data_IF_808605543782
#
_entry.id   IF_808605543782
#
_cell.length_a   1.000
_cell.length_b   1.000
_cell.length_c   1.000
_cell.angle_alpha   90.00
_cell.angle_beta   90.00
_cell.angle_gamma   90.00
#
_symmetry.space_group_name_H-M   'P 1'
#
loop_
_entity.id
_entity.type
_entity.pdbx_description
1 polymer ?
#
# COMPACT_ATOMS: atom_id res chain seq x y z
N UNK A 1 7.04 11.56 6.25
CA UNK A 1 6.56 10.26 6.28
C UNK A 1 7.32 9.47 5.18
N UNK A 2 7.12 10.27 3.81
CA UNK A 2 8.11 9.74 2.79
C UNK A 2 9.13 9.04 2.96
N UNK A 3 10.07 8.90 3.78
CA UNK A 3 11.37 8.71 4.23
C UNK A 3 10.88 7.11 5.06
N UNK A 4 10.17 7.39 6.42
CA UNK A 4 9.58 6.28 6.87
C UNK A 4 9.27 4.89 5.50
N UNK A 5 8.16 5.17 5.08
CA UNK A 5 7.76 4.43 4.20
C UNK A 5 8.95 3.96 2.78
N UNK A 6 9.71 4.46 2.53
CA UNK A 6 10.62 3.68 2.11
C UNK A 6 11.78 2.83 2.12
N UNK A 7 11.84 3.46 3.90
CA UNK A 7 12.49 2.15 4.37
C UNK A 7 12.18 1.28 4.66
N UNK A 8 11.02 1.32 5.39
CA UNK A 8 10.18 -0.19 5.68
C UNK A 8 9.41 -1.02 4.88
N UNK A 9 8.94 0.12 3.73
CA UNK A 9 7.57 -1.10 2.83
C UNK A 9 9.27 -1.36 1.29
N UNK A 10 8.12 -2.52 0.37
CA UNK A 10 8.93 -2.56 -0.62
C UNK A 10 8.17 -1.75 -1.64
N UNK A 11 7.96 -0.22 -1.70
CA UNK A 11 7.18 0.68 -2.60
C UNK A 11 7.23 0.67 -3.85
N UNK A 12 8.20 -0.13 -4.57
CA UNK A 12 8.36 -0.39 -5.66
C UNK A 12 7.57 -2.05 -6.08
N UNK A 13 8.09 -2.74 -5.23
CA UNK A 13 7.43 -3.91 -5.50
C UNK A 13 5.89 -4.64 -5.27
N UNK A 14 5.37 -3.44 -4.03
CA UNK A 14 3.95 -3.57 -4.16
C UNK A 14 3.36 -3.00 -5.22
N UNK A 15 3.84 -1.58 -5.96
CA UNK A 15 3.43 -1.22 -6.83
C UNK A 15 3.39 -1.84 -8.27
N UNK A 16 4.46 -2.86 -8.60
CA UNK A 16 4.10 -3.45 -9.26
C UNK A 16 3.30 -4.86 -9.23
N UNK A 17 3.18 -5.22 -8.00
CA UNK A 17 2.35 -5.94 -7.81
C UNK A 17 0.66 -5.86 -7.78
N UNK A 18 0.39 -4.27 -7.34
CA UNK A 18 -0.81 -4.16 -8.01
C UNK A 18 -1.07 -4.01 -8.84
N UNK A 19 -0.23 -3.45 -10.00
CA UNK A 19 -0.51 -3.06 -11.28
C UNK A 19 -0.74 -4.33 -12.00
N UNK A 20 -0.36 -5.20 -11.41
CA UNK A 20 -0.48 -6.76 -11.74
C UNK A 20 -0.23 -7.09 -13.32
N UNK A 21 -1.22 -7.85 -14.01
CA UNK A 21 -1.10 -8.15 -14.96
C UNK A 21 -0.87 -7.13 -16.43
N UNK A 22 -1.33 -5.93 -16.13
CA UNK A 22 -1.01 -5.15 -17.03
C UNK A 22 0.47 -3.94 -16.45
N UNK A 23 1.22 -4.76 -15.74
CA UNK A 23 2.37 -3.80 -15.50
C UNK A 23 3.44 -4.37 -16.89
N UNK A 24 3.29 -5.88 -16.97
CA UNK A 24 3.73 -6.43 -18.36
C UNK A 24 3.75 -5.86 -19.78
N UNK A 25 2.07 -5.06 -19.73
CA UNK A 25 1.62 -4.38 -20.64
C UNK A 25 1.93 -3.18 -20.86
N UNK A 26 2.51 -2.23 -19.87
CA UNK A 26 2.64 -1.15 -19.65
C UNK A 26 4.52 -0.73 -20.08
N UNK A 27 4.58 0.22 -21.31
CA UNK A 27 5.76 1.00 -21.56
C UNK A 27 6.50 1.25 -20.77
N UNK A 28 8.04 1.49 -20.58
CA UNK A 28 8.76 1.56 -19.70
C UNK A 28 8.58 3.18 -19.23
N UNK A 29 8.61 4.08 -19.71
CA UNK A 29 8.16 5.64 -19.82
C UNK A 29 6.27 5.90 -18.34
N UNK A 30 5.56 4.72 -18.68
CA UNK A 30 4.63 4.57 -18.11
C UNK A 30 4.97 3.67 -16.72
N UNK A 31 5.80 3.28 -16.62
CA UNK A 31 5.70 2.06 -15.59
C UNK A 31 6.30 3.23 -14.65
N UNK A 32 7.63 4.09 -15.33
CA UNK A 32 8.24 4.90 -14.04
C UNK A 32 7.34 5.90 -13.97
N UNK A 33 6.81 6.20 -13.98
CA UNK A 33 5.35 7.77 -13.87
C UNK A 33 4.55 6.76 -12.94
N UNK A 34 3.75 5.62 -13.22
CA UNK A 34 2.79 5.15 -12.18
C UNK A 34 3.79 4.78 -10.86
N UNK A 35 4.71 4.45 -10.63
CA UNK A 35 5.68 3.95 -9.21
C UNK A 35 5.77 5.44 -8.66
N UNK A 36 6.28 6.74 -9.31
CA UNK A 36 5.78 7.66 -8.80
C UNK A 36 4.96 8.18 -8.21
N UNK A 37 3.53 8.04 -9.43
CA UNK A 37 2.34 8.34 -9.07
C UNK A 37 1.82 7.43 -7.33
N UNK A 38 1.90 5.84 -7.62
CA UNK A 38 1.40 5.49 -6.85
C UNK A 38 2.41 5.06 -5.17
N UNK A 39 3.04 5.91 -5.43
CA UNK A 39 4.08 6.25 -3.89
C UNK A 39 3.57 7.31 -3.76
N UNK A 40 3.49 8.85 -3.96
CA UNK A 40 2.28 10.11 -4.12
C UNK A 40 1.56 9.44 -3.39
N UNK A 41 0.49 8.57 -4.24
CA UNK A 41 -0.81 8.25 -3.46
C UNK A 41 -0.99 7.45 -2.54
N UNK A 42 -0.06 6.82 -1.63
CA UNK A 42 0.28 6.15 -0.54
C UNK A 42 0.56 6.76 0.05
N UNK A 43 1.40 7.87 -0.26
CA UNK A 43 2.17 9.07 1.23
C UNK A 43 0.85 9.83 1.78
N UNK A 44 0.40 10.56 0.33
CA UNK A 44 -0.96 11.27 1.06
C UNK A 44 -2.34 10.61 1.41
N UNK A 45 -2.26 9.40 0.98
CA UNK A 45 -3.48 8.64 1.50
C UNK A 45 -3.39 7.97 2.89
N UNK A 46 -2.11 7.65 3.61
CA UNK A 46 -1.71 7.03 4.69
C UNK A 46 -1.15 8.34 5.77
N UNK A 47 -0.86 9.33 5.30
CA UNK A 47 -0.15 10.41 5.96
C UNK A 47 -1.47 11.16 6.73
N UNK A 48 -2.07 11.10 6.41
CA UNK A 48 -3.26 11.81 6.92
C UNK A 48 -4.33 10.15 7.58
N UNK A 49 -4.14 9.67 7.47
CA UNK A 49 -4.48 8.44 7.97
C UNK A 49 -3.44 8.25 9.38
N UNK A 50 -2.63 7.97 9.44
CA UNK A 50 -1.70 7.43 10.55
C UNK A 50 -1.49 9.28 11.58
N UNK A 51 -1.78 10.42 10.89
CA UNK A 51 -1.77 11.18 12.04
C UNK A 51 -3.12 11.40 13.22
N UNK A 52 -3.97 10.70 12.61
CA UNK A 52 -5.70 10.26 13.31
C UNK A 52 -4.97 9.00 14.07
N UNK A 53 -4.51 8.28 14.11
CA UNK A 53 -3.89 7.55 15.26
C UNK A 53 -2.77 7.66 16.06
N UNK A 54 -2.32 8.94 15.95
CA UNK A 54 -0.69 9.39 17.03
C UNK A 54 -0.95 8.81 17.97
N UNK A 55 -2.26 9.04 18.88
CA UNK A 55 -1.92 8.92 20.25
C UNK A 55 -2.90 7.28 20.38
N UNK A 56 -3.37 6.71 19.76
CA UNK A 56 -3.74 4.90 19.78
C UNK A 56 -2.23 4.18 19.76
N UNK A 57 -2.35 3.54 21.00
CA UNK A 57 -0.79 2.26 21.29
C UNK A 57 -1.63 1.56 20.43
N UNK A 58 -0.43 0.89 19.51
CA UNK A 58 0.03 -0.04 18.75
C UNK A 58 0.86 -1.16 19.80
N UNK A 59 0.34 -2.32 19.66
CA UNK A 59 0.53 -3.53 20.63
C UNK A 59 0.69 -4.83 19.35
N UNK A 60 2.27 -5.09 19.74
CA UNK A 60 2.53 -6.34 18.65
C UNK A 60 2.32 -7.91 19.89
N UNK A 61 1.46 -8.36 19.33
CA UNK A 61 0.79 -9.65 19.82
C UNK A 61 1.90 -11.13 19.62
N UNK A 62 2.55 -10.98 18.39
CA UNK A 62 3.47 -11.73 18.32
C UNK A 62 3.81 -11.83 16.24
N UNK A 63 4.58 -12.75 15.98
CA UNK A 63 4.77 -13.23 14.60
C UNK A 63 4.61 -14.47 14.61
N UNK A 64 4.36 -15.10 13.34
CA UNK A 64 4.69 -16.14 12.57
C UNK A 64 5.31 -16.21 11.64
N UNK A 65 5.91 -17.17 11.07
CA UNK A 65 6.35 -17.44 9.24
C UNK A 65 5.15 -18.46 8.65
N UNK A 66 4.69 -17.94 7.48
CA UNK A 66 3.94 -18.13 6.69
C UNK A 66 4.42 -18.25 5.02
N UNK A 67 5.13 -19.21 4.35
CA UNK A 67 5.71 -19.64 3.05
C UNK A 67 7.00 -18.18 3.11
N UNK A 68 7.01 -17.40 2.30
CA UNK A 68 8.19 -16.31 2.15
C UNK A 68 7.56 -15.37 2.86
N UNK A 69 6.80 -15.13 3.56
CA UNK A 69 6.44 -13.57 4.61
C UNK A 69 6.24 -14.19 6.12
N UNK A 70 7.16 -12.76 6.92
CA UNK A 70 6.41 -13.46 8.16
C UNK A 70 5.47 -12.61 8.62
N UNK A 71 4.23 -12.68 9.39
CA UNK A 71 3.03 -12.29 9.51
C UNK A 71 3.54 -11.73 11.27
N UNK A 72 3.56 -10.32 11.28
CA UNK A 72 3.64 -9.83 12.23
C UNK A 72 2.44 -9.51 13.12
N UNK A 73 1.27 -9.79 13.74
CA UNK A 73 0.37 -9.34 14.48
C UNK A 73 0.37 -8.34 15.59
N UNK A 74 -0.59 -7.36 15.22
CA UNK A 74 -0.29 -6.17 15.79
C UNK A 74 -1.78 -5.95 16.19
N UNK A 75 -2.36 -4.94 17.51
CA UNK A 75 -3.75 -4.40 17.77
C UNK A 75 -2.96 -2.93 18.11
N UNK A 76 -4.38 -2.34 17.56
CA UNK A 76 -4.34 -0.22 18.53
C UNK A 76 -5.78 -0.96 19.19
N UNK A 77 -5.41 -0.33 20.33
CA UNK A 77 -6.55 -0.17 21.43
C UNK A 77 -7.03 0.96 21.97
N UNK A 78 -8.85 1.07 21.20
CA UNK A 78 -8.75 2.54 20.90
C UNK A 78 -9.97 2.94 22.13
N UNK A 79 -9.34 2.62 23.18
CA UNK A 79 -10.34 2.72 24.23
C UNK A 79 -11.21 2.21 24.58
N UNK A 80 -12.53 2.83 24.49
CA UNK A 80 -13.93 2.29 24.93
C UNK A 80 -13.97 1.07 23.27
N UNK A 81 -13.55 1.84 22.64
CA UNK A 81 -14.02 0.69 21.21
C UNK A 81 -13.14 -0.59 21.42
N UNK A 82 -13.71 -1.28 20.58
CA UNK A 82 -12.91 -3.14 20.15
C UNK A 82 -11.56 -2.40 19.32
N UNK A 83 -11.09 -3.41 19.77
CA UNK A 83 -9.59 -3.49 19.29
C UNK A 83 -9.57 -3.63 17.92
N UNK A 84 -8.30 -3.06 17.47
CA UNK A 84 -8.43 -2.95 15.41
C UNK A 84 -7.39 -3.87 15.46
N UNK A 85 -7.77 -4.54 14.49
CA UNK A 85 -6.42 -5.94 14.68
C UNK A 85 -5.56 -5.75 13.36
N UNK A 86 -4.52 -5.89 13.10
CA UNK A 86 -3.56 -5.46 12.21
C UNK A 86 -2.26 -6.78 12.04
N UNK A 87 -2.44 -7.36 10.66
CA UNK A 87 -1.70 -8.23 10.29
C UNK A 87 -0.71 -7.72 9.29
N UNK A 88 0.60 -7.43 9.65
CA UNK A 88 1.83 -6.78 8.78
C UNK A 88 2.12 -8.11 7.96
N UNK A 89 1.99 -8.03 6.89
CA UNK A 89 3.32 -9.34 5.78
C UNK A 89 4.52 -8.65 5.66
N UNK A 90 5.24 -9.24 5.83
CA UNK A 90 6.64 -8.61 6.04
C UNK A 90 7.22 -9.83 4.86
N UNK A 91 8.34 -9.04 4.50
CA UNK A 91 8.98 -9.98 3.28
C UNK A 91 10.58 -9.52 3.20
N UNK A 92 11.77 -10.38 3.20
CA UNK A 92 13.10 -10.01 3.20
C UNK A 92 13.42 -10.38 1.80
N UNK A 93 13.46 -9.50 0.96
CA UNK A 93 13.69 -9.83 -0.21
C UNK A 93 15.50 -9.59 -0.56
N UNK A 94 16.23 -8.94 0.31
CA UNK A 94 17.55 -9.24 0.18
C UNK A 94 18.02 -9.05 1.76
N UNK A 95 18.92 -8.27 2.54
CA UNK A 95 19.24 -8.27 3.92
C UNK A 95 18.31 -7.58 4.89
N UNK A 96 17.38 -6.76 4.35
CA UNK A 96 16.33 -6.21 5.21
C UNK A 96 14.97 -6.34 5.03
N UNK A 97 14.51 -6.54 6.01
CA UNK A 97 12.59 -6.78 6.27
C UNK A 97 11.87 -5.26 5.71
N UNK A 98 11.25 -6.19 4.67
CA UNK A 98 10.10 -5.29 4.12
C UNK A 98 8.86 -5.22 4.30
N UNK A 99 7.93 -4.34 4.66
CA UNK A 99 6.46 -4.55 4.53
C UNK A 99 6.11 -4.55 3.42
N UNK A 100 5.28 -5.65 2.57
CA UNK A 100 4.81 -5.88 1.86
C UNK A 100 3.06 -5.51 1.71
N UNK A 101 2.45 -5.88 2.81
CA UNK A 101 1.03 -6.24 2.86
C UNK A 101 0.39 -5.72 4.23
N UNK A 102 -0.47 -4.37 4.52
CA UNK A 102 -0.73 -4.74 6.08
C UNK A 102 -2.35 -5.17 6.11
N UNK A 103 -2.67 -5.85 6.52
CA UNK A 103 -4.17 -6.11 6.49
C UNK A 103 -4.71 -6.23 7.88
N UNK A 104 -6.02 -4.95 7.55
CA UNK A 104 -6.38 -4.57 8.78
C UNK A 104 -7.89 -5.52 8.64
N UNK A 105 -8.00 -6.01 9.83
CA UNK A 105 -9.89 -6.56 9.98
C UNK A 105 -10.01 -7.60 8.90
N UNK A 106 -8.78 -8.37 8.68
CA UNK A 106 -8.71 -9.34 7.84
C UNK A 106 -9.05 -8.77 6.10
N UNK A 107 -9.30 -7.43 6.11
CA UNK A 107 -8.77 -7.19 4.26
C UNK A 107 -7.55 -6.25 4.76
N UNK A 108 -6.59 -6.92 3.15
CA UNK A 108 -6.00 -6.52 2.42
C UNK A 108 -5.01 -5.46 1.72
N UNK A 109 -4.88 -4.23 2.22
CA UNK A 109 -4.67 -3.19 1.84
C UNK A 109 -4.38 -3.20 0.18
N UNK A 110 -2.90 -4.40 0.02
CA UNK A 110 -2.68 -4.11 -1.58
C UNK A 110 -3.44 -5.12 -2.47
N UNK A 111 -4.41 -5.92 -1.77
CA UNK A 111 -5.34 -6.55 -2.79
C UNK A 111 -6.80 -5.93 -3.33
N UNK A 112 -7.08 -4.44 -2.21
CA UNK A 112 -8.05 -4.02 -2.16
C UNK A 112 -7.11 -2.88 -3.39
N UNK A 113 -6.04 -2.34 -3.45
CA UNK A 113 -5.82 -1.30 -4.44
C UNK A 113 -5.89 -1.86 -5.92
N UNK A 114 -5.16 -3.34 -6.20
CA UNK A 114 -5.38 -4.14 -7.00
C UNK A 114 -6.46 -4.08 -7.76
N UNK A 115 -8.05 -4.41 -6.67
CA UNK A 115 -9.30 -4.91 -7.23
C UNK A 115 -9.42 -3.61 -8.17
N UNK A 116 -9.41 -2.19 -7.43
CA UNK A 116 -9.60 -0.88 -7.59
C UNK A 116 -8.87 -1.04 -9.01
N UNK A 117 -7.72 -0.58 -9.07
CA UNK A 117 -6.96 -0.61 -10.26
C UNK A 117 -7.01 -0.93 -11.35
N UNK A 118 -7.36 -2.70 -11.34
CA UNK A 118 -7.57 -3.78 -12.15
C UNK A 118 -9.20 -3.34 -12.61
N UNK A 119 -10.05 -2.83 -11.94
CA UNK A 119 -11.56 -2.10 -12.02
C UNK A 119 -11.52 -0.94 -13.11
N UNK A 120 -10.37 0.26 -12.62
CA UNK A 120 -10.39 1.25 -14.00
C UNK A 120 -10.09 1.26 -15.12
N UNK A 121 -9.05 0.20 -14.99
CA UNK A 121 -8.04 -0.26 -16.53
C UNK A 121 -9.07 -1.07 -17.02
N UNK A 122 -9.78 -2.14 -16.41
CA UNK A 122 -10.80 -3.07 -17.01
C UNK A 122 -11.95 -1.96 -17.83
N UNK A 123 -12.34 -1.20 -16.94
CA UNK A 123 -13.50 -0.34 -17.94
C UNK A 123 -13.38 0.62 -18.30
N UNK A 124 -12.21 0.72 -18.94
CA UNK A 124 -11.24 1.68 -20.07
C UNK A 124 -10.52 1.07 -21.27
N UNK A 125 -10.93 -0.10 -21.61
CA UNK A 125 -10.58 -0.87 -22.73
C UNK A 125 -9.16 -1.67 -22.48
N UNK A 126 -8.73 -1.97 -20.95
CA UNK A 126 -7.05 -2.44 -20.94
C UNK A 126 -6.19 -1.18 -20.98
N UNK A 127 -6.65 0.02 -20.78
CA UNK A 127 -5.52 1.01 -20.99
C UNK A 127 -5.32 1.90 -19.68
N UNK A 128 -3.91 1.59 -19.24
CA UNK A 128 -3.10 1.56 -17.87
C UNK A 128 -3.30 3.73 -18.29
N UNK A 129 -2.88 4.20 -19.25
CA UNK A 129 -2.68 5.98 -19.84
C UNK A 129 -4.37 5.97 -18.67
N UNK A 130 -5.20 5.18 -18.90
CA UNK A 130 -6.31 6.28 -17.83
C UNK A 130 -6.25 6.11 -16.39
N UNK A 131 -5.13 5.07 -15.80
CA UNK A 131 -5.34 4.76 -14.43
C UNK A 131 -3.84 5.70 -14.35
N UNK A 132 -3.31 6.36 -15.47
CA UNK A 132 -2.23 7.21 -14.86
C UNK A 132 -2.88 8.77 -14.78
N UNK A 133 -4.17 9.02 -15.60
CA UNK A 133 -4.53 9.75 -15.55
C UNK A 133 -5.67 10.18 -14.05
N UNK A 134 -6.32 8.94 -13.65
CA UNK A 134 -6.93 9.18 -12.30
C UNK A 134 -5.71 9.65 -10.97
N UNK A 135 -4.89 8.49 -10.86
CA UNK A 135 -3.74 8.94 -10.34
C UNK A 135 -3.44 10.26 -10.14
N UNK A 136 -2.92 10.44 -11.17
CA UNK A 136 -2.30 12.35 -11.16
C UNK A 136 -3.50 12.89 -10.77
N UNK A 137 -4.47 13.18 -10.78
CA UNK A 137 -5.70 14.26 -10.55
C UNK A 137 -6.01 14.21 -8.99
N UNK A 138 -5.73 12.50 -8.22
CA UNK A 138 -5.59 12.02 -7.20
C UNK A 138 -4.36 13.28 -6.48
N UNK A 139 -3.26 12.69 -6.90
CA UNK A 139 -1.81 12.90 -6.03
C UNK A 139 -1.84 14.74 -6.24
N UNK A 140 -2.65 15.62 -6.85
CA UNK A 140 -2.29 16.55 -7.08
C UNK A 140 -3.39 17.31 -6.19
N UNK A 141 -4.32 17.00 -6.03
CA UNK A 141 -5.43 17.09 -5.02
C UNK A 141 -4.68 17.30 -3.47
N UNK A 142 -3.88 15.87 -3.23
CA UNK A 142 -3.18 15.29 -1.69
C UNK A 142 -2.10 16.37 -1.74
N UNK A 143 -1.52 16.91 -2.83
CA UNK A 143 -0.57 18.14 -2.65
C UNK A 143 -0.99 19.19 -2.76
N UNK A 144 -2.15 19.76 -1.84
CA UNK A 144 -2.69 20.94 -2.46
C UNK A 144 -3.06 21.43 -0.82
N UNK A 145 -3.21 20.16 -0.01
CA UNK A 145 -3.55 19.97 1.24
C UNK A 145 -2.24 19.95 2.37
#
# INVERSE_FOLDING_TARGET
FRGLLNSYFDINGIGKWVLGRYWRKTSKNERLEYLVLFENLVVGTYANRFNKYKKEKLTVKGSSRRGQFALVKSQINGGKVKPIRIVWRVTRPNVNYKIFDIVIEGVSMIRTQRSEFSSVIRRNGGKVSVLLAVLRKKTTKLNQK
#
